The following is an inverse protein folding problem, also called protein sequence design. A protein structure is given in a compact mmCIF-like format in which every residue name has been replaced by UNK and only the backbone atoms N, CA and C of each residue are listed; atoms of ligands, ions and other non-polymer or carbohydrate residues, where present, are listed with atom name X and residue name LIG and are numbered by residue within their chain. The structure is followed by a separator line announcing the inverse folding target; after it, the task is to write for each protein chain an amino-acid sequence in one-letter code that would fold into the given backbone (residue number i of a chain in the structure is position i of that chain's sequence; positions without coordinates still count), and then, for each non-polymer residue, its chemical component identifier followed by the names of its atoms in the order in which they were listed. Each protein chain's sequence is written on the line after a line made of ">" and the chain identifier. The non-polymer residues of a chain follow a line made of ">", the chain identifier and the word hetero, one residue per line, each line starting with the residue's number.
data_IF_897943379480
#
_entry.id   IF_897943379480
#
_cell.length_a   1.000
_cell.length_b   1.000
_cell.length_c   1.000
_cell.angle_alpha   90.00
_cell.angle_beta   90.00
_cell.angle_gamma   90.00
#
_symmetry.space_group_name_H-M   'P 1'
#
loop_
_entity.id
_entity.type
_entity.pdbx_description
1 polymer ?
#
# COMPACT_ATOMS: atom_id res chain seq x y z
N UNK A 1 -5.71 -3.45 16.47
CA UNK A 1 -4.42 -3.63 17.23
C UNK A 1 -4.36 -3.90 18.75
N UNK A 2 -5.25 -3.60 19.42
CA UNK A 2 -5.65 -3.97 20.52
C UNK A 2 -5.46 -5.47 21.13
N UNK A 3 -6.73 -5.92 20.39
CA UNK A 3 -6.83 -7.37 20.36
C UNK A 3 -5.46 -7.94 19.82
N UNK A 4 -5.39 -7.82 18.68
CA UNK A 4 -4.10 -8.75 17.72
C UNK A 4 -2.93 -8.48 18.89
N UNK A 5 -2.37 -7.42 19.52
CA UNK A 5 -1.42 -7.14 20.76
C UNK A 5 -1.51 -8.31 21.48
N UNK A 6 -2.94 -8.65 22.11
CA UNK A 6 -3.10 -9.64 23.06
C UNK A 6 -3.25 -10.90 22.83
N UNK A 7 -2.96 -11.31 21.15
CA UNK A 7 -3.56 -12.40 20.69
C UNK A 7 -4.93 -12.96 21.04
N UNK A 8 -6.04 -11.96 20.93
CA UNK A 8 -7.11 -12.14 20.99
C UNK A 8 -7.95 -12.01 19.61
N UNK A 9 -8.68 -13.68 18.98
CA UNK A 9 -8.70 -13.83 17.76
C UNK A 9 -10.10 -12.50 17.51
N UNK A 10 -10.14 -11.78 16.84
CA UNK A 10 -11.12 -11.34 16.19
C UNK A 10 -11.60 -10.86 14.77
N UNK A 11 -13.02 -10.67 14.36
CA UNK A 11 -13.46 -10.58 13.17
C UNK A 11 -13.84 -8.94 13.06
N UNK A 12 -13.83 -8.51 11.98
CA UNK A 12 -14.73 -6.81 12.10
C UNK A 12 -15.66 -7.62 11.21
N UNK A 13 -17.04 -7.02 11.01
CA UNK A 13 -18.17 -7.29 10.42
C UNK A 13 -18.45 -5.93 9.93
N UNK A 14 -18.72 -5.73 8.27
CA UNK A 14 -19.29 -4.66 7.60
C UNK A 14 -18.48 -3.62 7.29
N UNK A 15 -17.32 -3.61 7.57
CA UNK A 15 -16.47 -2.41 7.49
C UNK A 15 -15.42 -3.45 6.39
N UNK A 16 -14.49 -2.36 5.80
CA UNK A 16 -13.38 -2.38 5.05
C UNK A 16 -11.99 -2.57 6.25
N UNK A 17 -11.72 -4.05 6.24
CA UNK A 17 -10.33 -4.29 6.89
C UNK A 17 -9.35 -2.82 6.90
N UNK A 18 -8.64 -2.78 7.50
CA UNK A 18 -7.56 -1.17 7.56
C UNK A 18 -6.93 -1.18 6.23
N UNK A 19 -6.25 -2.09 5.93
CA UNK A 19 -5.22 -2.57 4.98
C UNK A 19 -6.30 -2.80 3.41
N UNK A 20 -7.05 -3.12 3.80
CA UNK A 20 -8.18 -3.04 2.56
C UNK A 20 -9.09 -1.22 1.97
N UNK A 21 -8.46 -0.41 2.78
CA UNK A 21 -8.73 0.72 2.34
C UNK A 21 -7.91 1.20 1.23
N UNK A 22 -9.03 2.16 0.28
CA UNK A 22 -8.41 2.85 -0.85
C UNK A 22 -6.82 3.37 -0.89
N UNK A 23 -6.42 4.50 0.03
CA UNK A 23 -5.56 5.49 0.27
C UNK A 23 -4.76 4.24 1.43
N UNK A 24 -4.79 3.18 1.64
CA UNK A 24 -3.65 2.61 2.65
C UNK A 24 -3.50 1.63 1.08
N UNK A 25 -4.37 0.99 0.53
CA UNK A 25 -3.49 -0.09 -0.78
C UNK A 25 -2.79 1.20 -1.82
N UNK A 26 -2.79 2.26 -1.71
CA UNK A 26 -1.82 3.12 -2.59
C UNK A 26 -0.66 3.30 -2.33
N UNK A 27 -0.73 3.59 -0.72
CA UNK A 27 0.49 3.50 0.08
C UNK A 27 1.26 2.30 -0.33
N UNK A 28 0.72 1.30 0.39
CA UNK A 28 0.99 0.12 0.17
C UNK A 28 1.64 -0.76 -0.99
N UNK A 29 1.07 -0.22 -2.29
CA UNK A 29 1.08 -0.25 -3.49
C UNK A 29 2.77 0.32 -3.92
N UNK A 30 2.76 1.30 -3.39
CA UNK A 30 3.91 1.79 -3.83
C UNK A 30 5.34 1.53 -3.33
N UNK A 31 5.13 0.79 -1.90
CA UNK A 31 6.10 0.23 -0.62
C UNK A 31 6.00 -1.35 -1.71
N UNK A 32 5.06 -1.81 -2.10
CA UNK A 32 5.08 -3.82 -3.11
C UNK A 32 6.15 -3.33 -3.83
N UNK A 33 6.20 -2.16 -4.83
CA UNK A 33 6.96 -1.97 -5.89
C UNK A 33 8.25 -1.52 -5.82
N UNK A 34 8.45 -1.18 -4.57
CA UNK A 34 10.10 -0.78 -3.66
C UNK A 34 10.82 -2.33 -3.73
N UNK A 35 10.31 -3.35 -3.12
CA UNK A 35 10.77 -4.37 -2.75
C UNK A 35 10.81 -5.86 -4.01
N UNK A 36 9.28 -5.39 -4.93
CA UNK A 36 9.39 -6.18 -6.06
C UNK A 36 8.83 -5.30 -7.08
N UNK A 37 9.74 -5.05 -8.18
CA UNK A 37 9.23 -4.14 -8.98
C UNK A 37 8.31 -4.76 -10.14
N UNK A 38 8.22 -6.42 -10.02
CA UNK A 38 7.62 -6.97 -10.80
C UNK A 38 6.35 -7.18 -10.45
N UNK A 39 5.75 -6.32 -9.45
CA UNK A 39 4.55 -6.53 -8.95
C UNK A 39 3.39 -5.67 -9.84
N UNK A 40 2.74 -5.94 -10.76
CA UNK A 40 2.13 -5.14 -11.82
C UNK A 40 0.99 -4.86 -11.57
N UNK A 41 0.50 -5.58 -10.41
CA UNK A 41 -0.71 -4.74 -9.74
C UNK A 41 -0.54 -3.99 -9.08
N UNK A 42 0.36 -3.73 -7.99
CA UNK A 42 0.90 -2.52 -7.83
C UNK A 42 1.48 -1.01 -8.34
N UNK A 43 1.86 -1.93 -9.39
CA UNK A 43 2.64 -0.57 -10.34
C UNK A 43 1.25 -0.28 -11.37
N UNK A 44 0.60 -0.68 -11.77
CA UNK A 44 -0.57 -0.42 -12.32
C UNK A 44 -1.66 0.95 -11.53
N UNK A 45 -1.47 0.44 -10.01
CA UNK A 45 -2.16 1.39 -9.05
C UNK A 45 -1.67 2.61 -9.19
N UNK A 46 -0.79 2.81 -8.85
CA UNK A 46 -0.06 3.86 -9.05
C UNK A 46 1.20 4.43 -9.66
N UNK A 47 0.81 4.06 -10.48
CA UNK A 47 2.05 4.27 -11.64
C UNK A 47 1.42 6.13 -12.10
N UNK A 48 0.13 6.05 -12.21
CA UNK A 48 -0.82 7.32 -12.21
C UNK A 48 -1.56 8.10 -11.06
N UNK A 49 -1.47 7.42 -10.03
CA UNK A 49 -1.51 8.13 -8.77
C UNK A 49 -0.24 8.50 -7.67
N UNK A 50 -0.33 9.77 -7.60
CA UNK A 50 -1.35 10.89 -7.89
C UNK A 50 -1.01 10.94 -9.46
N UNK A 51 -1.94 11.83 -9.91
CA UNK A 51 -1.83 12.33 -11.37
C UNK A 51 -0.60 12.90 -12.18
N UNK A 52 0.19 11.31 -12.77
CA UNK A 52 1.23 12.31 -13.59
C UNK A 52 0.89 12.53 -14.84
N UNK A 53 -0.38 12.37 -15.43
CA UNK A 53 -0.71 12.40 -17.02
C UNK A 53 0.01 11.21 -17.78
N UNK A 54 -0.16 9.86 -17.51
CA UNK A 54 0.32 8.66 -17.58
C UNK A 54 -1.14 8.20 -18.04
N UNK A 55 -1.48 8.24 -18.84
CA UNK A 55 -3.12 7.84 -19.80
C UNK A 55 -3.02 6.47 -19.37
N UNK A 56 -4.34 5.78 -19.43
CA UNK A 56 -4.88 4.17 -19.91
C UNK A 56 -4.41 3.63 -20.81
N UNK A 57 -4.28 4.38 -22.12
CA UNK A 57 -3.74 3.50 -23.32
C UNK A 57 -2.19 3.95 -23.76
N UNK A 58 -1.39 4.56 -22.37
CA UNK A 58 -0.06 4.11 -22.43
C UNK A 58 0.53 2.97 -21.20
N UNK A 59 -0.87 2.73 -20.51
CA UNK A 59 -0.56 1.25 -20.21
C UNK A 59 -0.91 0.11 -20.44
N UNK A 60 -1.47 0.00 -21.31
CA UNK A 60 -1.96 -0.93 -22.50
C UNK A 60 -0.66 -1.26 -23.02
N UNK A 61 0.15 0.14 -23.88
CA UNK A 61 0.78 -0.43 -24.75
C UNK A 61 2.02 -0.83 -23.83
N UNK A 62 2.36 -0.30 -22.76
CA UNK A 62 3.67 -0.64 -21.99
C UNK A 62 3.22 -2.51 -21.56
N UNK A 63 1.92 -2.73 -20.98
CA UNK A 63 1.34 -4.05 -21.29
C UNK A 63 1.95 -5.04 -22.56
N UNK A 64 1.30 -4.63 -23.61
CA UNK A 64 1.49 -5.35 -24.95
C UNK A 64 3.17 -5.62 -24.81
N UNK A 65 3.92 -4.14 -25.03
CA UNK A 65 5.36 -4.38 -24.64
C UNK A 65 5.81 -5.72 -24.07
N UNK A 66 5.56 -5.12 -23.09
CA UNK A 66 5.58 -6.03 -21.99
C UNK A 66 5.83 -7.92 -22.25
N UNK A 67 4.64 -8.17 -22.59
CA UNK A 67 4.27 -9.57 -23.28
C UNK A 67 4.89 -9.62 -24.35
N UNK A 68 5.23 -8.85 -25.32
CA UNK A 68 5.87 -9.44 -26.77
C UNK A 68 7.40 -9.82 -25.89
N UNK A 69 7.94 -8.75 -24.78
CA UNK A 69 9.21 -9.31 -24.87
C UNK A 69 9.84 -9.98 -23.79
N UNK A 70 8.60 -10.53 -23.22
CA UNK A 70 8.34 -11.56 -21.84
C UNK A 70 9.61 -10.87 -20.46
N UNK A 71 8.93 -9.41 -20.18
CA UNK A 71 9.63 -8.58 -19.27
C UNK A 71 8.89 -8.09 -18.63
N UNK A 72 9.07 -7.80 -17.22
CA UNK A 72 7.87 -6.82 -16.40
C UNK A 72 7.57 -5.50 -17.32
N UNK A 73 6.56 -4.88 -16.97
CA UNK A 73 6.09 -3.26 -17.32
C UNK A 73 7.25 -2.30 -16.88
N UNK A 74 7.82 -2.23 -15.63
CA UNK A 74 8.94 -2.00 -15.19
C UNK A 74 9.93 -1.75 -16.04
N UNK A 75 10.73 -3.22 -16.39
CA UNK A 75 11.96 -3.51 -16.94
C UNK A 75 11.70 -2.68 -18.22
N UNK A 76 10.26 -2.76 -18.79
CA UNK A 76 10.18 -2.09 -20.34
C UNK A 76 10.35 -0.88 -19.87
N UNK A 77 9.71 0.00 -19.20
CA UNK A 77 9.88 1.35 -18.78
C UNK A 77 11.32 2.39 -18.41
N UNK A 78 11.84 0.95 -17.90
CA UNK A 78 13.41 1.03 -17.73
C UNK A 78 14.36 0.99 -18.83
N UNK A 79 14.47 0.40 -20.01
CA UNK A 79 14.75 0.13 -21.08
C UNK A 79 14.10 1.37 -22.39
N UNK A 80 13.30 2.22 -22.56
CA UNK A 80 12.85 2.94 -23.05
C UNK A 80 13.61 3.39 -24.45
N UNK A 81 14.48 3.55 -24.25
CA UNK A 81 15.29 4.17 -25.19
C UNK A 81 16.05 3.01 -26.34
N UNK A 82 15.90 1.37 -25.83
CA UNK A 82 16.12 0.10 -26.61
C UNK A 82 15.17 -0.53 -27.16
N UNK A 83 13.56 -0.08 -26.38
CA UNK A 83 12.22 -1.08 -26.81
C UNK A 83 11.28 -0.18 -27.85
N UNK A 84 10.79 -0.54 -28.52
CA UNK A 84 10.32 0.23 -29.90
C UNK A 84 8.76 0.64 -29.18
N UNK A 85 8.52 1.25 -28.82
CA UNK A 85 7.22 1.80 -27.93
C UNK A 85 6.38 3.30 -29.02
N UNK A 86 5.19 2.62 -29.40
CA UNK A 86 4.46 4.05 -29.64
C UNK A 86 3.94 5.27 -28.45
N UNK A 87 4.58 6.13 -28.46
CA UNK A 87 4.38 6.84 -27.14
C UNK A 87 5.29 8.48 -27.50
N UNK A 88 4.74 9.13 -27.59
CA UNK A 88 5.05 10.52 -27.39
C UNK A 88 6.68 10.89 -26.47
N UNK A 89 7.48 11.61 -26.85
CA UNK A 89 8.42 11.89 -26.05
C UNK A 89 8.01 12.34 -24.55
N UNK A 90 6.88 13.24 -24.53
CA UNK A 90 6.40 13.72 -23.22
C UNK A 90 6.01 12.88 -21.87
N UNK A 91 5.18 11.43 -22.87
CA UNK A 91 4.88 10.71 -22.12
C UNK A 91 6.17 9.80 -21.69
N UNK A 92 6.85 9.65 -22.68
CA UNK A 92 8.20 8.94 -22.09
C UNK A 92 8.76 9.63 -21.37
N UNK A 93 9.01 10.55 -21.07
CA UNK A 93 9.53 11.88 -19.75
C UNK A 93 9.28 11.30 -19.02
N UNK A 94 7.86 11.16 -18.70
CA UNK A 94 6.43 10.82 -17.16
C UNK A 94 7.07 9.47 -17.06
N UNK A 95 7.46 8.71 -17.65
CA UNK A 95 7.90 7.59 -17.42
C UNK A 95 9.03 7.38 -17.26
N UNK A 96 9.75 7.65 -17.58
CA UNK A 96 11.47 7.54 -17.12
C UNK A 96 11.23 8.41 -15.83
N UNK A 97 11.10 9.67 -15.28
CA UNK A 97 10.73 10.42 -14.22
C UNK A 97 10.22 9.29 -12.87
N UNK A 98 9.09 8.86 -13.25
CA UNK A 98 8.53 7.97 -12.40
C UNK A 98 9.50 6.73 -11.97
N UNK A 99 10.13 5.97 -13.24
CA UNK A 99 11.28 4.87 -13.16
C UNK A 99 12.42 5.61 -11.96
N UNK A 100 13.18 6.93 -12.41
CA UNK A 100 13.66 7.24 -11.29
C UNK A 100 13.58 7.49 -9.81
N UNK A 101 12.04 7.92 -9.94
CA UNK A 101 11.64 8.46 -7.90
C UNK A 101 11.94 6.94 -7.39
N UNK A 102 11.22 6.18 -8.48
CA UNK A 102 11.20 4.80 -7.78
C UNK A 102 12.42 4.03 -7.11
N UNK A 103 13.39 4.14 -8.27
CA UNK A 103 14.86 3.36 -8.32
C UNK A 103 15.72 4.81 -6.74
N UNK A 104 15.38 5.39 -6.66
CA UNK A 104 15.70 6.43 -5.65
C UNK A 104 15.03 6.05 -4.18
N UNK A 105 14.18 5.82 -4.17
CA UNK A 105 13.80 5.24 -3.10
C UNK A 105 13.73 4.08 -2.69
N UNK A 106 13.88 2.92 -3.81
CA UNK A 106 15.19 1.99 -3.57
C UNK A 106 16.43 1.80 -2.71
N UNK A 107 17.04 2.96 -3.33
CA UNK A 107 17.87 2.79 -2.54
C UNK A 107 17.69 3.86 -1.33
N UNK A 108 17.49 4.68 -0.78
CA UNK A 108 16.91 4.56 0.83
C UNK A 108 16.61 3.88 1.42
N UNK A 109 15.54 3.10 0.83
CA UNK A 109 15.01 1.51 1.50
C UNK A 109 16.03 0.73 2.27
N UNK A 110 17.44 0.94 2.10
CA UNK A 110 18.83 -0.23 1.88
C UNK A 110 18.94 0.39 3.57
N UNK A 111 18.95 1.94 3.79
CA UNK A 111 19.05 2.20 5.52
C UNK A 111 17.84 2.85 5.81
N UNK A 112 17.16 2.77 5.69
CA UNK A 112 15.70 3.08 6.03
C UNK A 112 15.14 2.21 7.01
N UNK A 113 14.24 2.51 8.00
CA UNK A 113 13.40 1.40 8.64
C UNK A 113 11.78 1.84 7.74
N UNK A 114 10.99 1.01 7.71
CA UNK A 114 9.52 1.02 7.22
C UNK A 114 8.96 2.49 7.64
N UNK A 115 8.64 3.04 8.75
CA UNK A 115 8.66 4.43 9.22
C UNK A 115 9.27 5.38 8.39
N UNK A 116 10.37 5.43 8.18
CA UNK A 116 10.92 6.53 7.50
C UNK A 116 11.20 6.31 6.11
N UNK A 117 10.71 4.92 5.47
CA UNK A 117 10.59 4.76 4.44
C UNK A 117 9.47 5.38 3.79
N UNK A 118 8.48 4.95 4.83
CA UNK A 118 6.92 5.20 4.13
C UNK A 118 6.95 6.62 4.54
N UNK A 119 7.73 7.16 5.22
CA UNK A 119 6.94 8.63 4.95
C UNK A 119 7.54 9.44 4.30
N UNK A 120 8.77 8.97 3.92
CA UNK A 120 9.74 9.58 2.79
C UNK A 120 8.99 9.54 1.19
N UNK A 121 8.16 8.58 0.89
CA UNK A 121 7.41 7.89 -0.07
C UNK A 121 5.93 8.63 -0.30
N UNK A 122 5.14 8.85 0.82
CA UNK A 122 4.03 9.67 0.84
C UNK A 122 3.94 11.07 0.50
N UNK A 123 5.62 11.64 1.37
CA UNK A 123 5.93 13.02 0.80
C UNK A 123 5.94 13.08 -0.53
N UNK A 124 6.49 12.51 -0.86
CA UNK A 124 7.41 12.64 -2.03
C UNK A 124 6.68 12.19 -3.43
N UNK A 125 6.06 11.51 -3.61
CA UNK A 125 4.60 10.91 -4.26
C UNK A 125 4.05 11.92 -4.51
N UNK A 126 4.17 13.39 -3.29
CA UNK A 126 2.64 13.83 -3.71
C UNK A 126 1.15 13.13 -2.99
N UNK A 127 1.55 12.06 -2.43
CA UNK A 127 -0.31 11.54 -1.89
C UNK A 127 -0.70 12.39 -0.88
N UNK A 128 0.16 12.64 0.02
CA UNK A 128 -0.78 13.83 0.90
C UNK A 128 -1.25 14.87 -0.06
N UNK A 129 -0.31 15.38 -0.66
CA UNK A 129 -0.91 16.64 -1.10
C UNK A 129 -2.07 17.03 -2.22
N UNK A 130 -2.41 15.50 -2.78
CA UNK A 130 -3.67 14.86 -3.57
C UNK A 130 -4.65 14.81 -2.70
N UNK A 131 -4.59 14.08 -1.45
CA UNK A 131 -5.66 13.90 -0.61
C UNK A 131 -6.29 15.45 0.15
N UNK A 132 -5.06 16.29 0.45
CA UNK A 132 -5.51 17.79 0.69
C UNK A 132 -5.99 18.51 0.28
N UNK A 133 -6.09 18.17 -1.00
CA UNK A 133 -7.19 18.86 -2.18
C UNK A 133 -8.70 18.44 -1.99
N UNK A 134 -8.59 17.47 -1.52
CA UNK A 134 -10.25 17.09 -0.99
C UNK A 134 -10.75 17.53 0.70
N UNK A 135 -11.54 18.51 0.12
CA UNK A 135 -11.46 18.93 1.79
C UNK A 135 -13.08 18.56 2.66
N UNK A 136 -13.30 17.39 1.82
CA UNK A 136 -13.88 16.88 2.30
C UNK A 136 -13.55 16.00 3.58
N UNK A 137 -15.00 15.53 4.38
CA UNK A 137 -15.09 14.91 5.66
C UNK A 137 -14.26 13.42 5.44
N UNK A 138 -14.48 12.49 3.90
CA UNK A 138 -13.95 11.49 3.73
C UNK A 138 -12.73 11.77 3.14
N UNK A 139 -12.48 12.86 2.56
CA UNK A 139 -11.07 13.26 2.43
C UNK A 139 -9.90 13.71 3.88
N UNK A 140 -10.65 14.26 4.90
CA UNK A 140 -9.71 14.14 6.07
C UNK A 140 -9.43 12.66 6.90
N UNK A 141 -10.28 12.05 6.53
CA UNK A 141 -10.31 10.56 7.16
C UNK A 141 -9.45 9.65 6.58
N UNK A 142 -9.15 10.04 4.87
CA UNK A 142 -8.08 9.43 4.84
C UNK A 142 -7.25 9.52 5.05
N UNK A 143 -6.67 10.84 5.30
CA UNK A 143 -5.22 11.39 5.72
C UNK A 143 -5.17 11.04 6.77
N UNK A 144 -5.80 10.99 7.96
CA UNK A 144 -5.82 10.27 9.29
C UNK A 144 -5.77 8.97 8.99
N UNK A 145 -6.06 8.40 7.77
CA UNK A 145 -5.75 6.32 7.79
C UNK A 145 -4.55 6.39 7.50
N UNK A 146 -3.80 7.53 6.87
CA UNK A 146 -2.76 7.35 6.23
C UNK A 146 -1.27 7.86 8.14
N UNK A 147 -2.23 9.02 8.31
CA UNK A 147 -1.47 8.70 9.76
C UNK A 147 -1.19 7.76 10.75
N UNK A 148 -2.32 7.04 10.27
CA UNK A 148 -2.61 5.72 11.31
C UNK A 148 -1.56 4.85 10.76
N UNK A 149 -2.02 4.85 9.50
CA UNK A 149 -0.33 3.78 9.26
C UNK A 149 0.72 4.03 9.32
N UNK A 150 1.36 5.26 9.28
CA UNK A 150 2.49 5.46 9.87
C UNK A 150 3.10 5.39 11.38
N UNK A 151 1.46 5.63 12.33
CA UNK A 151 2.11 5.40 13.46
C UNK A 151 2.02 3.87 13.64
N UNK A 152 1.32 2.91 13.38
CA UNK A 152 1.21 1.71 13.13
C UNK A 152 2.92 1.12 12.74
N UNK A 153 3.51 1.75 11.75
CA UNK A 153 4.63 1.16 11.61
C UNK A 153 5.86 2.03 12.34
N UNK A 154 5.50 2.70 12.96
CA UNK A 154 6.54 3.62 14.40
C UNK A 154 6.28 2.32 15.67
N UNK A 155 5.21 1.95 15.88
CA UNK A 155 4.79 1.28 16.75
C UNK A 155 5.62 -0.27 16.54
N UNK A 156 5.47 -0.83 15.36
CA UNK A 156 5.89 -1.53 14.57
C UNK A 156 7.94 -1.75 14.98
N UNK A 157 8.23 -0.45 14.53
CA UNK A 157 9.60 -0.58 14.37
C UNK A 157 10.44 -0.82 15.88
N UNK A 158 9.71 -0.24 16.64
CA UNK A 158 9.88 -0.28 18.14
C UNK A 158 9.87 -1.28 18.59
N UNK A 159 8.80 -2.01 18.46
CA UNK A 159 8.83 -3.53 19.00
C UNK A 159 9.78 -4.47 18.37
N UNK A 160 10.13 -4.54 17.01
CA UNK A 160 11.24 -4.99 16.60
C UNK A 160 12.47 -4.70 16.89
N UNK A 161 13.04 -3.84 17.77
CA UNK A 161 14.16 -2.93 18.43
C UNK A 161 14.13 -3.64 19.62
N UNK A 162 13.22 -4.01 20.02
CA UNK A 162 12.62 -4.57 21.81
C UNK A 162 12.72 -6.17 22.42
N UNK A 163 12.79 -6.58 20.80
CA UNK A 163 12.73 -8.11 20.59
C UNK A 163 13.74 -8.58 19.95
N UNK A 164 14.49 -8.31 18.87
CA UNK A 164 15.95 -8.79 18.51
C UNK A 164 16.34 -7.57 17.57
N UNK A 165 17.72 -7.85 17.30
CA UNK A 165 18.96 -7.15 16.48
C UNK A 165 18.30 -6.88 15.44
N UNK A 166 16.79 -6.59 15.18
CA UNK A 166 16.73 -6.43 13.68
C UNK A 166 16.03 -5.21 13.78
N UNK A 167 15.76 -4.26 12.40
CA UNK A 167 16.17 -3.25 12.02
C UNK A 167 14.84 -2.32 11.94
N UNK A 168 13.37 -3.51 12.16
CA UNK A 168 11.76 -3.44 11.13
C UNK A 168 11.80 -2.91 10.02
N UNK A 169 12.22 -3.40 9.12
CA UNK A 169 12.41 -3.31 7.51
C UNK A 169 11.08 -3.10 7.10
N UNK A 170 11.11 -2.91 5.59
CA UNK A 170 10.16 -3.02 4.52
C UNK A 170 9.64 -4.05 4.63
N UNK A 171 10.42 -4.68 3.55
CA UNK A 171 10.02 -6.52 3.82
C UNK A 171 9.32 -7.03 5.05
N UNK A 172 9.60 -7.42 5.94
CA UNK A 172 9.29 -7.61 7.57
C UNK A 172 8.00 -6.85 7.81
N UNK A 173 7.53 -5.56 7.07
CA UNK A 173 6.70 -5.09 7.97
C UNK A 173 5.45 -5.26 6.58
N UNK A 174 5.92 -5.51 5.28
CA UNK A 174 4.76 -6.00 4.32
C UNK A 174 4.74 -7.69 4.47
N UNK A 175 5.44 -8.55 4.85
CA UNK A 175 4.66 -10.16 5.28
C UNK A 175 4.21 -9.89 6.61
N UNK A 176 4.07 -8.92 7.59
CA UNK A 176 3.28 -8.72 8.58
C UNK A 176 1.56 -8.55 8.07
N UNK A 177 1.77 -7.72 7.25
CA UNK A 177 0.42 -6.72 6.89
C UNK A 177 -0.17 -8.22 6.00
N UNK A 178 0.33 -9.26 5.17
CA UNK A 178 0.26 -10.05 4.25
C UNK A 178 -0.27 -11.35 5.08
N UNK A 179 0.16 -11.53 6.48
CA UNK A 179 -0.34 -12.33 7.15
C UNK A 179 -1.56 -11.91 8.01
N UNK A 180 -2.00 -10.62 8.31
CA UNK A 180 -2.93 -9.47 9.25
C UNK A 180 -4.20 -9.95 7.86
N UNK A 181 -4.18 -9.52 6.62
CA UNK A 181 -4.98 -9.52 5.49
C UNK A 181 -5.57 -11.09 5.42
N UNK A 182 -4.77 -11.92 5.47
CA UNK A 182 -5.16 -13.51 5.42
C UNK A 182 -6.05 -13.68 6.77
N UNK A 183 -5.57 -13.58 7.54
CA UNK A 183 -6.26 -13.56 8.38
C UNK A 183 -7.85 -13.09 8.70
N UNK A 184 -8.18 -12.04 8.53
CA UNK A 184 -9.16 -11.31 7.79
C UNK A 184 -10.18 -11.94 6.59
N UNK A 185 -9.81 -12.58 6.04
CA UNK A 185 -10.45 -13.28 5.57
C UNK A 185 -10.52 -15.01 5.94
N UNK A 186 -10.07 -15.50 6.63
CA UNK A 186 -10.08 -16.75 7.34
C UNK A 186 -11.90 -17.13 7.98
N UNK A 187 -12.50 -17.81 7.31
CA UNK A 187 -14.11 -18.01 7.62
C UNK A 187 -14.25 -18.80 8.59
N UNK A 188 -12.97 -19.42 9.36
CA UNK A 188 -13.70 -20.14 10.47
C UNK A 188 -14.25 -20.15 11.33
N UNK A 189 -14.77 -21.13 12.23
CA UNK A 189 -16.16 -21.37 13.22
C UNK A 189 -15.30 -20.76 14.61
N UNK A 190 -14.10 -20.77 14.61
CA UNK A 190 -13.25 -20.45 16.20
C UNK A 190 -13.82 -19.03 17.05
N UNK A 191 -14.37 -19.02 17.99
CA UNK A 191 -14.58 -18.26 19.15
C UNK A 191 -13.48 -16.65 18.69
N UNK A 192 -14.26 -16.22 18.56
CA UNK A 192 -13.42 -14.70 17.72
C UNK A 192 -14.87 -13.71 18.59
N UNK A 193 -13.59 -12.96 18.42
CA UNK A 193 -14.11 -11.51 19.02
C UNK A 193 -14.89 -10.48 17.61
N UNK A 194 -16.29 -10.23 17.89
CA UNK A 194 -17.08 -9.80 16.93
C UNK A 194 -17.16 -8.50 17.16
N UNK A 195 -16.30 -7.51 15.95
CA UNK A 195 -16.06 -6.18 15.87
C UNK A 195 -17.23 -5.85 14.67
N UNK A 196 -18.50 -4.80 15.06
CA UNK A 196 -18.97 -4.38 14.42
C UNK A 196 -20.14 -3.12 14.54
N UNK A 197 -20.52 -2.54 13.38
CA UNK A 197 -21.21 -1.02 14.19
C UNK A 197 -22.52 -1.87 14.57
N UNK A 198 -23.04 -0.71 15.35
CA UNK A 198 -24.43 -0.69 16.23
C UNK A 198 -25.46 -0.91 14.97
N UNK A 199 -25.37 -0.69 13.88
CA UNK A 199 -26.39 -0.90 12.84
C UNK A 199 -26.11 -2.02 12.00
N UNK A 200 -25.38 -2.96 12.20
CA UNK A 200 -24.75 -4.45 11.45
C UNK A 200 -25.00 -5.56 13.14
N UNK A 201 -25.33 -4.85 13.75
CA UNK A 201 -25.78 -5.75 15.10
C UNK A 201 -26.91 -5.03 15.31
N UNK A 202 -27.94 -4.85 14.55
CA UNK A 202 -29.14 -4.92 14.47
C UNK A 202 -30.36 -6.41 14.08
N UNK A 203 -30.72 -6.78 15.38
CA UNK A 203 -30.96 -8.36 15.14
C UNK A 203 -30.51 -9.40 15.21
N UNK A 204 -29.14 -9.09 15.57
CA UNK A 204 -28.26 -10.31 16.16
C UNK A 204 -28.19 -10.21 17.42
N UNK A 205 -28.19 -11.40 18.55
CA UNK A 205 -28.26 -11.59 19.90
C UNK A 205 -26.70 -12.03 19.82
N UNK A 206 -26.03 -11.32 21.07
CA UNK A 206 -24.21 -11.90 21.63
C UNK A 206 -24.35 -11.86 22.87
N UNK A 207 -23.84 -12.90 23.54
CA UNK A 207 -23.71 -13.03 25.07
C UNK A 207 -23.43 -12.55 25.66
N UNK A 208 -22.26 -11.38 25.14
CA UNK A 208 -21.62 -10.43 25.56
C UNK A 208 -21.58 -9.27 24.77
N UNK A 209 -22.01 -8.16 25.03
CA UNK A 209 -21.73 -6.65 24.24
C UNK A 209 -20.87 -5.94 24.72
N UNK A 210 -19.97 -5.32 24.50
CA UNK A 210 -18.84 -4.08 24.69
C UNK A 210 -19.33 -2.80 23.30
N UNK A 211 -19.46 -1.88 24.25
CA UNK A 211 -19.80 -0.55 23.61
C UNK A 211 -18.58 0.49 23.83
#
# INVERSE_FOLDING_TARGET
>A
DALRKKDIPYRIYGGLSFYQRKEIKDVLSYLRILINPKDEEALKRVINYPARGIGQTTIERLIVVANQYNRSIFEVMQNLDKIEIQINRGTKSKLQDFVTMIQSFQVLNEGYDVFQITEHVVKKTGLFTELKKDGTPEGIARIENIEELLNGMRDFVEEQKELADTTGSLAEFLEDVALATDLDKETGDEDKVALMTVHLAKGLEFPFVFI
#
